data_IF_947498445479
#
_entry.id   IF_947498445479
#
_cell.length_a   1.000
_cell.length_b   1.000
_cell.length_c   1.000
_cell.angle_alpha   90.00
_cell.angle_beta   90.00
_cell.angle_gamma   90.00
#
_symmetry.space_group_name_H-M   'P 1'
#
loop_
_entity.id
_entity.type
_entity.pdbx_description
1 polymer ?
#
# COMPACT_ATOMS: atom_id res chain seq x y z
N UNK A 1 0.86 12.83 -25.18
CA UNK A 1 1.76 12.21 -24.75
C UNK A 1 1.11 11.02 -23.95
N UNK A 2 1.61 9.57 -23.98
CA UNK A 2 0.77 8.56 -23.01
C UNK A 2 1.25 8.28 -21.66
N UNK A 3 0.56 8.82 -20.83
CA UNK A 3 0.69 8.68 -19.03
C UNK A 3 1.60 7.76 -18.78
N UNK A 4 2.94 7.54 -18.48
CA UNK A 4 3.66 6.17 -17.83
C UNK A 4 2.97 5.95 -16.69
N UNK A 5 2.79 4.82 -15.93
CA UNK A 5 2.48 4.51 -14.79
C UNK A 5 4.00 4.82 -13.99
N UNK A 6 3.50 5.34 -12.90
CA UNK A 6 4.57 5.63 -11.58
C UNK A 6 5.44 4.07 -10.90
N UNK A 7 6.29 3.47 -11.74
CA UNK A 7 6.65 2.42 -11.35
C UNK A 7 6.71 1.50 -9.66
N UNK A 8 7.39 2.54 -8.97
CA UNK A 8 7.75 2.75 -7.32
C UNK A 8 6.66 2.52 -6.48
N UNK A 9 5.29 3.34 -6.76
CA UNK A 9 3.67 3.28 -6.41
C UNK A 9 3.35 1.74 -6.81
N UNK A 10 3.25 1.30 -8.12
CA UNK A 10 2.72 -0.04 -8.78
C UNK A 10 3.34 -0.78 -7.35
N UNK A 11 4.70 -0.94 -7.46
CA UNK A 11 5.50 -2.03 -6.72
C UNK A 11 5.05 -2.06 -5.49
N UNK A 12 4.47 -1.13 -4.56
CA UNK A 12 4.07 -1.24 -2.86
C UNK A 12 2.77 -1.19 -2.70
N UNK A 13 1.83 -0.54 -3.76
CA UNK A 13 0.65 -0.85 -3.39
C UNK A 13 -0.29 -1.06 -4.31
N UNK A 14 -1.63 -2.29 -4.14
CA UNK A 14 -2.47 -2.93 -4.77
C UNK A 14 -3.92 -2.22 -5.02
N UNK A 15 -4.51 -2.46 -5.97
CA UNK A 15 -5.88 -2.10 -6.09
C UNK A 15 -6.53 -3.50 -5.57
N UNK A 16 -8.22 -3.58 -5.19
CA UNK A 16 -8.90 -4.87 -5.18
C UNK A 16 -9.40 -4.28 -6.06
N UNK A 17 -10.37 -5.69 -6.50
CA UNK A 17 -11.27 -5.60 -6.95
C UNK A 17 -12.71 -4.83 -6.86
N UNK A 18 -12.73 -4.83 -5.87
CA UNK A 18 -13.40 -3.39 -5.05
C UNK A 18 -13.47 -1.88 -4.96
N UNK A 19 -12.27 -1.78 -5.67
CA UNK A 19 -11.67 -0.53 -5.47
C UNK A 19 -11.06 0.43 -4.65
N UNK A 20 -10.32 -1.01 -3.40
CA UNK A 20 -9.87 -0.22 -2.45
C UNK A 20 -8.17 -0.38 -2.87
N UNK A 21 -7.65 0.27 -1.70
CA UNK A 21 -6.42 0.62 -1.87
C UNK A 21 -5.41 0.02 -1.03
N UNK A 22 -4.60 -1.18 -1.48
CA UNK A 22 -3.69 -1.69 -0.10
C UNK A 22 -2.38 -1.67 -0.04
N UNK A 23 -1.92 -1.66 1.08
CA UNK A 23 -0.63 -1.11 1.56
C UNK A 23 0.10 -2.15 2.36
N UNK A 24 1.31 -2.33 2.49
CA UNK A 24 2.44 -3.36 3.61
C UNK A 24 1.98 -2.63 4.13
N UNK A 25 2.17 -3.21 6.24
CA UNK A 25 2.20 -2.28 7.46
C UNK A 25 3.77 -1.66 7.48
N UNK A 26 4.02 -0.81 7.78
CA UNK A 26 5.63 -0.18 7.85
C UNK A 26 5.97 -0.73 9.09
N UNK A 27 7.24 -0.52 9.49
CA UNK A 27 8.13 -0.79 10.79
C UNK A 27 8.50 -2.66 10.26
N UNK A 28 8.66 -3.48 9.64
CA UNK A 28 8.37 -4.92 9.90
C UNK A 28 10.15 -5.25 9.68
N UNK A 29 10.32 -4.40 9.42
CA UNK A 29 12.17 -4.74 8.97
C UNK A 29 13.16 -4.78 9.91
N UNK A 30 13.29 -4.00 11.02
CA UNK A 30 14.10 -4.61 12.40
C UNK A 30 13.16 -3.91 13.51
N UNK A 31 13.99 -4.10 14.74
CA UNK A 31 13.63 -3.55 16.13
C UNK A 31 12.09 -4.44 16.55
N UNK A 32 11.86 -5.81 15.94
CA UNK A 32 10.42 -6.37 15.74
C UNK A 32 10.62 -7.02 17.80
N UNK A 33 12.08 -7.18 18.18
CA UNK A 33 11.64 -7.75 19.31
C UNK A 33 11.64 -6.69 20.54
N UNK A 34 11.13 -5.78 20.62
CA UNK A 34 10.62 -4.66 21.44
C UNK A 34 9.06 -4.68 21.07
N UNK A 35 8.74 -5.45 20.39
CA UNK A 35 6.92 -5.11 20.22
C UNK A 35 6.45 -6.26 20.61
N UNK A 36 5.32 -6.72 21.56
CA UNK A 36 4.43 -7.44 21.54
C UNK A 36 4.06 -8.40 20.31
N UNK A 37 3.69 -9.82 20.73
CA UNK A 37 3.17 -10.72 19.63
C UNK A 37 2.08 -10.23 18.76
N UNK A 38 0.99 -8.92 19.79
CA UNK A 38 -0.38 -8.38 19.10
C UNK A 38 0.08 -7.88 18.26
N UNK A 39 1.42 -6.89 18.18
CA UNK A 39 1.74 -6.00 17.34
C UNK A 39 2.37 -6.71 15.93
N UNK A 40 3.40 -7.53 16.06
CA UNK A 40 4.08 -8.00 15.25
C UNK A 40 2.78 -8.87 14.76
N UNK A 41 1.94 -9.43 15.06
CA UNK A 41 0.98 -9.99 14.05
C UNK A 41 -0.17 -9.15 13.92
N UNK A 42 -0.56 -8.06 13.93
CA UNK A 42 -0.92 -7.22 13.06
C UNK A 42 0.02 -6.49 12.28
N UNK A 43 1.02 -6.61 12.13
CA UNK A 43 1.91 -5.77 10.89
C UNK A 43 2.39 -6.51 9.65
N UNK A 44 1.94 -8.25 10.12
CA UNK A 44 2.44 -9.15 8.77
C UNK A 44 0.79 -8.89 8.23
N UNK A 45 0.05 -8.37 8.31
CA UNK A 45 -1.39 -7.97 7.26
C UNK A 45 -1.59 -6.71 6.91
N UNK A 46 -1.75 -6.90 5.74
CA UNK A 46 -2.11 -5.59 4.39
C UNK A 46 -2.86 -4.94 5.09
N UNK A 47 -3.03 -3.34 5.10
CA UNK A 47 -3.84 -2.41 5.92
C UNK A 47 -4.13 -1.50 4.38
N UNK A 48 -5.62 -1.34 5.00
CA UNK A 48 -6.42 -0.35 3.77
C UNK A 48 -5.38 1.23 3.91
N UNK A 49 -5.04 1.67 3.03
CA UNK A 49 -4.98 3.18 2.42
C UNK A 49 -6.02 4.02 3.47
N UNK A 50 -5.25 5.11 3.80
CA UNK A 50 -6.34 6.19 4.12
C UNK A 50 -7.05 6.99 2.89
N UNK A 51 -8.06 7.56 2.65
CA UNK A 51 -8.81 7.82 2.06
C UNK A 51 -8.20 9.29 1.33
N UNK A 52 -8.01 9.75 1.88
CA UNK A 52 -6.88 11.29 1.43
C UNK A 52 -6.29 10.79 0.56
N UNK A 53 -5.25 9.90 0.77
CA UNK A 53 -4.46 9.16 -0.58
C UNK A 53 -5.18 8.61 -1.31
N UNK A 54 -5.95 8.35 -1.92
CA UNK A 54 -6.56 7.08 -2.82
C UNK A 54 -6.49 7.52 -3.80
N UNK A 55 -7.23 8.87 -3.95
CA UNK A 55 -7.39 9.72 -5.43
C UNK A 55 -5.82 10.09 -5.86
N UNK A 56 -4.74 10.33 -5.57
CA UNK A 56 -3.67 10.69 -6.25
C UNK A 56 -3.23 8.95 -6.23
N UNK A 57 -3.15 8.07 -5.01
CA UNK A 57 -2.56 6.48 -6.36
C UNK A 57 -3.12 6.22 -7.26
N UNK A 58 -4.70 6.55 -7.56
CA UNK A 58 -5.45 5.74 -8.61
C UNK A 58 -4.56 6.37 -9.54
N UNK A 59 -4.70 7.85 -9.32
CA UNK A 59 -4.23 8.76 -10.70
C UNK A 59 -2.65 8.07 -11.29
N UNK A 60 -1.60 7.54 -10.34
CA UNK A 60 -0.31 7.35 -10.43
C UNK A 60 -0.22 5.58 -10.85
N UNK A 61 -0.92 5.00 -10.52
CA UNK A 61 -1.06 3.78 -10.94
C UNK A 61 -2.16 3.48 -12.67
N UNK A 62 -3.40 4.59 -12.91
CA UNK A 62 -3.94 3.93 -13.60
C UNK A 62 -3.73 3.91 -15.15
N UNK A 63 -3.29 2.77 -15.48
CA UNK A 63 -3.50 2.60 -16.96
C UNK A 63 -4.54 2.94 -17.41
N UNK A 64 -4.70 4.55 -18.41
CA UNK A 64 -5.86 5.05 -19.37
C UNK A 64 -6.65 3.53 -19.78
N UNK A 65 -7.28 3.10 -19.68
CA UNK A 65 -7.77 1.85 -20.72
C UNK A 65 -8.46 2.52 -21.58
#
# INVERSE_FOLDING_TARGET
MKTKTHQATAKRLKVTKTGKVMKRYAGQDHFNSRDPGKITRKKRRDTSLSESYTKTVKMLIQKQK
#
